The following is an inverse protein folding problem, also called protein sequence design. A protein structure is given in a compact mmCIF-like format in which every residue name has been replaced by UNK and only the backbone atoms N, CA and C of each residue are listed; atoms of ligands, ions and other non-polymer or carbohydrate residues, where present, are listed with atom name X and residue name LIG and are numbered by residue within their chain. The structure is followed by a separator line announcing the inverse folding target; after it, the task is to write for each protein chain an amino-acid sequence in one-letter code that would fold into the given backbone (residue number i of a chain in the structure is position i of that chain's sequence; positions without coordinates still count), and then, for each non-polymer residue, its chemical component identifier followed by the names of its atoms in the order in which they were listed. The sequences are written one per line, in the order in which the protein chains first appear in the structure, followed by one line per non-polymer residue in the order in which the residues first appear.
data_IF_441512883966
#
_entry.id   IF_441512883966
#
_cell.length_a   1.000
_cell.length_b   1.000
_cell.length_c   1.000
_cell.angle_alpha   90.00
_cell.angle_beta   90.00
_cell.angle_gamma   90.00
#
_symmetry.space_group_name_H-M   'P 1'
#
loop_
_entity.id
_entity.type
_entity.pdbx_description
1 polymer ?
#
# COMPACT_ATOMS: atom_id res chain seq x y z
N UNK A 1 -23.39 -1.65 -8.43
CA UNK A 1 -22.27 -1.33 -7.87
C UNK A 1 -21.78 -0.33 -7.10
N UNK A 2 -21.47 -0.33 -5.86
CA UNK A 2 -20.37 0.70 -5.42
C UNK A 2 -18.73 0.04 -4.78
N UNK A 3 -18.04 1.34 -4.90
CA UNK A 3 -16.78 0.83 -5.03
C UNK A 3 -16.44 0.88 -3.00
N UNK A 4 -15.40 -0.33 -2.76
CA UNK A 4 -14.63 0.51 -1.11
C UNK A 4 -13.62 0.98 -1.28
N UNK A 5 -13.03 1.76 -1.08
CA UNK A 5 -11.44 1.81 -1.63
C UNK A 5 -10.99 1.77 0.20
N UNK A 6 -9.54 1.12 0.18
CA UNK A 6 -8.88 1.36 1.22
C UNK A 6 -7.48 1.95 0.87
N UNK A 7 -7.03 2.88 2.04
CA UNK A 7 -5.88 3.71 1.70
C UNK A 7 -4.80 3.70 2.58
N UNK A 8 -3.83 2.69 2.70
CA UNK A 8 -2.69 2.80 3.48
C UNK A 8 -1.27 3.99 3.13
N UNK A 9 -0.33 4.78 4.45
CA UNK A 9 0.58 5.38 3.57
C UNK A 9 1.30 4.97 4.32
N UNK A 10 3.15 4.83 3.95
CA UNK A 10 4.16 4.00 4.81
C UNK A 10 5.26 5.03 3.88
N UNK A 11 6.69 5.32 5.14
CA UNK A 11 7.65 5.91 4.70
C UNK A 11 7.99 6.90 5.88
N UNK A 12 6.94 7.74 6.31
CA UNK A 12 6.83 8.78 6.87
C UNK A 12 7.83 8.82 8.24
N UNK A 13 9.26 9.53 7.89
CA UNK A 13 10.16 9.38 8.62
C UNK A 13 11.21 8.33 8.65
N UNK A 14 10.94 6.91 7.20
CA UNK A 14 12.02 6.39 7.12
C UNK A 14 11.85 6.33 5.60
N UNK A 15 13.23 7.02 5.41
CA UNK A 15 13.64 7.00 4.10
C UNK A 15 13.83 5.77 3.11
N UNK A 16 13.92 5.41 1.61
CA UNK A 16 14.23 6.61 0.94
C UNK A 16 12.91 6.93 0.21
N UNK A 17 11.87 6.60 0.66
CA UNK A 17 10.52 6.71 -0.46
C UNK A 17 9.19 6.67 1.03
N UNK A 18 8.52 7.86 0.16
CA UNK A 18 7.05 7.85 0.61
C UNK A 18 5.99 6.85 0.32
N UNK A 19 5.77 6.15 0.63
CA UNK A 19 4.20 5.36 -0.44
C UNK A 19 2.67 5.29 0.21
N UNK A 20 2.22 5.15 -0.86
CA UNK A 20 0.32 5.64 -0.61
C UNK A 20 -0.16 4.49 -1.17
N UNK A 21 -0.31 3.54 -0.58
CA UNK A 21 -0.70 2.42 -1.29
C UNK A 21 -2.24 2.08 -1.12
N UNK A 22 -3.17 1.54 -1.94
CA UNK A 22 -4.82 1.65 -1.97
C UNK A 22 -5.27 0.28 -2.58
N UNK A 23 -6.16 -0.30 -2.31
CA UNK A 23 -7.04 -1.37 -2.78
C UNK A 23 -8.56 -1.23 -2.77
N UNK A 24 -8.92 -1.16 -4.10
CA UNK A 24 -10.51 -0.97 -4.15
C UNK A 24 -10.96 -2.60 -4.50
N UNK A 25 -12.33 -2.79 -3.80
CA UNK A 25 -12.85 -3.52 -3.79
C UNK A 25 -14.34 -3.21 -4.60
N UNK A 26 -15.16 -4.18 -4.90
CA UNK A 26 -16.66 -3.87 -4.65
C UNK A 26 -17.48 -4.24 -3.44
N UNK A 27 -17.94 -3.43 -2.73
CA UNK A 27 -19.29 -3.29 -1.78
C UNK A 27 -19.46 -4.47 -1.18
N UNK A 28 -20.01 -5.40 -2.16
CA UNK A 28 -20.37 -6.83 -1.90
C UNK A 28 -19.42 -7.96 -1.72
N UNK A 29 -18.31 -7.59 -1.98
CA UNK A 29 -17.17 -8.63 -1.93
C UNK A 29 -16.60 -8.22 -0.74
N UNK A 30 -16.38 -7.41 0.11
CA UNK A 30 -16.16 -7.31 1.11
C UNK A 30 -15.89 -7.94 1.97
N UNK A 31 -17.01 -8.00 2.66
CA UNK A 31 -17.45 -9.48 3.73
C UNK A 31 -16.62 -10.41 3.51
N UNK A 32 -16.54 -10.90 2.07
CA UNK A 32 -16.14 -12.45 2.01
C UNK A 32 -14.25 -11.93 1.86
N UNK A 33 -14.00 -11.00 1.34
CA UNK A 33 -12.59 -10.89 1.43
C UNK A 33 -12.18 -10.87 2.85
N UNK A 34 -13.10 -9.91 3.54
CA UNK A 34 -12.40 -9.62 5.19
C UNK A 34 -12.42 -11.18 6.35
N UNK A 35 -13.48 -12.00 5.73
CA UNK A 35 -13.67 -13.15 6.46
C UNK A 35 -12.52 -14.21 6.14
N UNK A 36 -12.31 -14.33 4.65
CA UNK A 36 -10.82 -15.41 4.29
C UNK A 36 -9.62 -14.19 4.92
N UNK A 37 -9.49 -12.90 4.63
CA UNK A 37 -8.11 -12.33 5.41
C UNK A 37 -8.27 -12.61 6.92
N UNK A 38 -9.13 -12.58 7.84
CA UNK A 38 -9.19 -12.68 9.11
C UNK A 38 -8.70 -14.34 9.29
N UNK A 39 -9.39 -15.32 8.45
CA UNK A 39 -9.41 -16.64 8.51
C UNK A 39 -7.68 -17.00 8.79
N UNK A 40 -7.18 -16.25 7.37
CA UNK A 40 -5.76 -16.17 6.76
C UNK A 40 -4.80 -15.58 7.86
N UNK A 41 -5.22 -14.92 9.00
CA UNK A 41 -4.56 -13.62 9.39
C UNK A 41 -3.92 -14.86 10.87
N UNK A 42 -5.40 -15.56 11.11
CA UNK A 42 -5.39 -16.74 12.27
C UNK A 42 -4.63 -17.74 11.73
N UNK A 43 -4.41 -18.07 10.55
CA UNK A 43 -3.91 -19.75 10.41
C UNK A 43 -2.13 -19.61 10.77
N UNK A 44 -1.57 -20.88 10.57
CA UNK A 44 0.26 -20.83 11.53
C UNK A 44 0.78 -19.81 10.23
N UNK A 45 2.21 -19.01 10.39
CA UNK A 45 2.02 -18.18 11.56
C UNK A 45 1.15 -17.27 11.76
N UNK A 46 0.58 -17.40 13.30
CA UNK A 46 -1.00 -16.49 13.66
C UNK A 46 -0.42 -15.61 13.72
N UNK A 47 -0.86 -14.81 13.27
CA UNK A 47 -0.72 -12.64 13.38
C UNK A 47 -1.90 -11.44 13.65
N UNK A 48 -1.60 -11.11 14.64
CA UNK A 48 -2.87 -10.55 15.06
C UNK A 48 -3.04 -8.84 13.92
N UNK A 49 -2.18 -8.99 13.12
CA UNK A 49 -2.52 -8.15 12.39
C UNK A 49 -1.13 -7.90 10.81
N UNK A 50 -1.53 -7.71 9.68
CA UNK A 50 -0.07 -7.79 8.71
C UNK A 50 0.27 -6.17 9.01
N UNK A 51 1.77 -6.09 9.12
CA UNK A 51 2.17 -5.02 9.29
C UNK A 51 3.90 -5.20 8.17
N UNK A 52 3.80 -4.71 7.01
CA UNK A 52 5.07 -5.00 5.95
C UNK A 52 6.34 -4.88 6.69
N UNK A 53 6.45 -4.05 6.77
CA UNK A 53 7.69 -3.11 7.67
C UNK A 53 8.38 -4.62 8.94
N UNK A 54 7.33 -4.80 9.81
CA UNK A 54 7.57 -5.87 11.01
C UNK A 54 8.10 -7.23 9.87
N UNK A 55 6.95 -7.49 8.85
CA UNK A 55 7.00 -8.59 8.57
C UNK A 55 8.84 -9.06 7.65
N UNK A 56 9.13 -7.42 6.87
CA UNK A 56 10.41 -7.61 6.24
C UNK A 56 11.55 -7.91 7.35
N UNK A 57 11.45 -7.34 8.97
CA UNK A 57 12.35 -6.92 9.57
C UNK A 57 12.30 -8.33 10.34
N UNK A 58 11.43 -9.34 10.70
CA UNK A 58 10.85 -10.44 11.42
C UNK A 58 11.25 -10.05 12.80
N UNK A 59 9.97 -8.79 13.06
CA UNK A 59 9.99 -8.26 14.49
C UNK A 59 8.42 -8.08 14.43
N UNK A 60 7.71 -7.55 15.58
CA UNK A 60 6.81 -7.54 16.05
C UNK A 60 5.79 -8.61 15.93
N UNK A 61 4.96 -8.86 15.25
CA UNK A 61 3.48 -10.05 14.82
C UNK A 61 4.84 -11.15 14.32
N UNK A 62 5.79 -10.97 13.87
CA UNK A 62 6.86 -11.64 13.03
C UNK A 62 7.91 -12.26 13.71
N UNK A 63 7.90 -11.74 14.98
CA UNK A 63 9.60 -12.08 16.06
C UNK A 63 9.86 -13.70 16.17
N UNK A 64 10.67 -13.76 16.00
CA UNK A 64 10.73 -15.29 16.16
C UNK A 64 10.05 -16.47 14.79
N UNK A 65 9.75 -15.55 13.79
CA UNK A 65 8.90 -16.41 12.40
C UNK A 65 9.94 -16.85 11.88
N UNK A 66 10.65 -17.74 11.36
CA UNK A 66 11.54 -17.98 9.95
C UNK A 66 10.89 -17.30 8.93
N UNK A 67 12.54 -16.88 8.03
CA UNK A 67 12.18 -16.13 6.92
C UNK A 67 11.04 -16.72 5.58
N UNK A 68 11.50 -17.88 5.40
CA UNK A 68 10.61 -18.89 4.82
C UNK A 68 8.69 -18.83 4.91
N UNK A 69 8.50 -18.59 6.35
CA UNK A 69 7.58 -18.98 6.86
C UNK A 69 6.85 -17.68 6.45
N UNK A 70 7.32 -16.46 6.99
CA UNK A 70 6.95 -15.42 6.59
C UNK A 70 6.51 -14.71 5.27
N UNK A 71 7.71 -15.41 4.13
CA UNK A 71 7.30 -15.40 2.97
C UNK A 71 6.29 -15.94 2.51
N UNK A 72 6.23 -17.40 2.94
CA UNK A 72 4.58 -18.10 2.69
C UNK A 72 3.41 -17.44 3.43
N UNK A 73 3.41 -16.79 4.33
CA UNK A 73 2.36 -16.53 4.80
C UNK A 73 1.82 -14.75 4.11
N UNK A 74 3.02 -14.10 3.59
CA UNK A 74 2.42 -13.20 2.69
C UNK A 74 2.10 -13.16 1.30
N UNK A 75 2.57 -14.43 0.86
CA UNK A 75 2.03 -14.69 -0.67
C UNK A 75 0.78 -15.04 -0.03
N UNK A 76 0.31 -16.19 0.44
CA UNK A 76 -1.37 -16.03 0.86
C UNK A 76 -2.42 -14.61 0.92
N UNK A 77 -2.05 -14.45 1.82
CA UNK A 77 -2.38 -12.92 2.29
C UNK A 77 -2.47 -11.82 0.63
N UNK A 78 -1.15 -11.96 0.03
CA UNK A 78 -1.46 -11.52 -1.40
C UNK A 78 -2.09 -12.04 -2.46
N UNK A 79 -2.42 -14.05 -2.10
CA UNK A 79 -3.80 -14.29 -3.20
C UNK A 79 -4.81 -13.80 -2.71
N UNK A 80 -5.02 -13.25 -1.78
CA UNK A 80 -6.24 -13.20 -0.69
C UNK A 80 -6.59 -11.53 -1.59
N UNK A 81 -6.02 -10.98 -1.34
CA UNK A 81 -5.93 -9.52 -2.10
C UNK A 81 -6.03 -9.59 -3.87
N UNK A 82 -5.53 -10.37 -4.03
CA UNK A 82 -5.60 -10.56 -5.93
C UNK A 82 -6.46 -11.37 -6.47
N UNK A 83 -7.58 -12.10 -5.44
CA UNK A 83 -8.56 -12.53 -5.82
C UNK A 83 -9.92 -12.08 -5.33
N UNK A 84 -10.23 -10.94 -4.47
CA UNK A 84 -10.89 -9.80 -4.11
C UNK A 84 -10.59 -8.54 -5.11
N UNK A 85 -9.41 -8.18 -4.78
CA UNK A 85 -9.61 -6.68 -5.32
C UNK A 85 -9.68 -6.39 -7.21
N UNK A 86 -10.38 -5.20 -7.00
CA UNK A 86 -11.12 -4.56 -8.04
C UNK A 86 -9.90 -4.40 -8.67
N UNK A 87 -8.84 -3.37 -8.16
CA UNK A 87 -7.84 -2.35 -8.77
C UNK A 87 -6.73 -2.16 -7.27
N UNK A 88 -6.13 -2.28 -7.58
CA UNK A 88 -4.88 -1.29 -6.67
C UNK A 88 -3.96 0.01 -7.15
N UNK A 89 -3.98 0.65 -6.45
CA UNK A 89 -2.66 1.68 -6.60
C UNK A 89 -1.73 1.66 -5.74
N UNK A 90 -0.74 2.34 -6.26
CA UNK A 90 0.51 2.64 -5.34
C UNK A 90 1.40 3.93 -6.23
N UNK A 91 1.39 5.07 -5.49
CA UNK A 91 2.21 6.12 -5.18
C UNK A 91 3.64 5.76 -4.92
N UNK A 92 4.24 6.01 -5.64
CA UNK A 92 6.07 6.39 -4.48
C UNK A 92 6.90 7.26 -4.86
N UNK A 93 6.74 7.92 -4.06
CA UNK A 93 7.71 9.38 -3.68
C UNK A 93 8.96 9.35 -3.24
N UNK A 94 10.20 9.50 -3.59
CA UNK A 94 11.47 9.76 -2.61
C UNK A 94 11.44 10.72 -1.99
N UNK A 95 11.80 10.99 -0.84
CA UNK A 95 12.23 11.66 0.05
C UNK A 95 12.23 13.16 -0.87
N UNK A 96 13.98 12.88 -1.09
CA UNK A 96 14.45 14.24 -1.37
C UNK A 96 14.32 14.43 -2.90
N UNK A 97 13.46 13.88 -3.62
CA UNK A 97 12.24 14.48 -4.85
C UNK A 97 10.98 15.37 -4.25
N UNK A 98 10.57 14.67 -3.14
CA UNK A 98 9.69 15.49 -2.68
C UNK A 98 10.39 17.24 -1.82
N UNK A 99 11.10 17.05 -1.40
CA UNK A 99 11.74 18.14 -0.70
C UNK A 99 12.06 18.72 -1.52
N UNK A 100 13.02 18.42 -2.91
CA UNK A 100 13.54 19.13 -3.80
C UNK A 100 12.64 20.15 -4.64
N UNK A 101 11.73 19.10 -4.67
CA UNK A 101 10.07 20.10 -6.29
C UNK A 101 9.35 20.25 -5.58
N UNK A 102 8.63 19.78 -4.52
CA UNK A 102 7.13 19.85 -3.66
C UNK A 102 7.32 20.96 -2.55
N UNK A 103 7.98 20.47 -1.63
CA UNK A 103 7.91 21.05 -0.26
C UNK A 103 7.88 22.81 -0.62
N UNK A 104 7.79 23.45 -0.12
CA UNK A 104 6.99 24.83 0.19
C UNK A 104 7.09 25.92 -1.38
N UNK A 105 6.69 25.12 -2.12
CA UNK A 105 6.09 25.36 -3.70
C UNK A 105 4.49 25.29 -3.60
N UNK A 106 3.93 24.46 -3.17
CA UNK A 106 2.20 23.88 -3.15
C UNK A 106 1.39 24.70 -2.21
N UNK A 107 0.40 24.36 -2.89
CA UNK A 107 -0.84 25.16 -1.88
C UNK A 107 -0.90 24.54 -0.15
N UNK A 108 -0.87 25.21 0.79
CA UNK A 108 -0.76 24.64 2.18
C UNK A 108 -1.48 23.17 2.68
N UNK A 109 -2.42 23.24 1.64
CA UNK A 109 -3.54 22.09 2.43
C UNK A 109 -2.42 20.91 1.73
N UNK A 110 -2.06 21.38 0.65
CA UNK A 110 -1.24 19.69 -0.29
C UNK A 110 0.23 19.51 0.26
N UNK A 111 1.26 21.00 0.18
CA UNK A 111 2.06 20.63 1.19
C UNK A 111 2.53 19.75 1.84
N UNK A 112 2.03 18.91 1.81
CA UNK A 112 2.63 17.17 2.66
C UNK A 112 2.79 16.04 1.77
N UNK A 113 3.53 15.53 1.77
CA UNK A 113 4.03 14.31 0.71
C UNK A 113 2.62 13.39 0.95
N UNK A 114 1.93 12.66 1.62
CA UNK A 114 0.55 11.79 1.23
C UNK A 114 -0.77 13.00 1.02
N UNK A 115 -0.88 14.14 1.21
CA UNK A 115 -1.66 14.67 0.55
C UNK A 115 -1.44 15.06 -1.21
N UNK A 116 -0.51 15.56 -1.13
CA UNK A 116 0.09 15.40 -2.47
C UNK A 116 -0.26 14.37 -3.33
N UNK A 117 0.53 13.40 -2.47
CA UNK A 117 0.44 11.86 -3.15
C UNK A 117 -1.42 11.58 -3.60
N UNK A 118 -1.79 12.18 -2.75
CA UNK A 118 -3.80 11.74 -2.87
C UNK A 118 -4.63 12.30 -3.89
N UNK A 119 -3.97 13.34 -4.10
CA UNK A 119 -4.92 14.72 -5.07
C UNK A 119 -4.16 14.66 -6.26
N UNK A 120 -2.65 14.27 -6.84
CA UNK A 120 -1.99 14.59 -7.76
C UNK A 120 -2.11 13.72 -8.92
N UNK A 121 -2.66 12.18 -8.56
CA UNK A 121 -2.27 10.72 -9.35
C UNK A 121 -3.82 11.56 -10.27
N UNK A 122 -3.11 12.26 -11.70
CA UNK A 122 -4.18 12.00 -12.55
C UNK A 122 -3.97 11.11 -13.80
N UNK A 123 -5.16 10.67 -14.27
CA UNK A 123 -5.43 10.16 -15.52
C UNK A 123 -4.67 10.79 -16.75
N UNK A 124 -3.23 9.93 -17.11
CA UNK A 124 -2.43 10.76 -17.78
C UNK A 124 -3.22 10.13 -19.56
N UNK A 125 -4.01 11.21 -20.05
CA UNK A 125 -4.43 11.05 -21.20
C UNK A 125 -2.91 11.58 -22.21
N UNK A 126 -2.22 12.46 -21.54
CA UNK A 126 -0.92 12.93 -22.32
C UNK A 126 -0.01 12.48 -21.85
N UNK A 127 0.97 11.89 -22.51
CA UNK A 127 2.28 11.05 -21.71
C UNK A 127 3.51 11.97 -22.14
N UNK A 128 3.39 13.00 -21.87
CA UNK A 128 4.54 14.42 -21.88
C UNK A 128 5.05 14.80 -20.16
N UNK A 129 4.28 15.04 -19.31
CA UNK A 129 4.41 15.54 -18.62
C UNK A 129 4.95 14.87 -17.20
N UNK A 130 6.23 14.81 -16.39
CA UNK A 130 6.53 14.63 -15.22
C UNK A 130 6.19 12.99 -14.68
N UNK A 131 6.82 12.09 -15.46
CA UNK A 131 6.94 10.29 -14.74
C UNK A 131 6.89 10.01 -13.20
N UNK A 132 5.63 10.42 -12.48
CA UNK A 132 5.16 10.02 -11.68
C UNK A 132 4.80 8.25 -12.19
N UNK A 133 5.63 7.41 -12.12
CA UNK A 133 5.53 6.08 -12.07
C UNK A 133 4.17 5.67 -11.53
N UNK A 134 3.28 5.65 -11.68
CA UNK A 134 1.93 5.02 -11.23
C UNK A 134 2.30 3.38 -11.18
N UNK A 135 3.20 2.58 -10.92
CA UNK A 135 3.13 1.24 -11.30
C UNK A 135 1.85 0.42 -10.25
N UNK A 136 0.87 0.19 -11.29
CA UNK A 136 0.28 -1.12 -10.64
C UNK A 136 1.06 -2.24 -10.07
N UNK A 137 1.27 -2.38 -9.03
CA UNK A 137 2.26 -3.00 -8.33
C UNK A 137 1.75 -4.59 -8.36
N UNK A 138 1.32 -5.37 -8.98
CA UNK A 138 1.06 -6.98 -9.09
C UNK A 138 2.35 -7.16 -8.05
N UNK A 139 2.31 -7.22 -6.82
CA UNK A 139 3.22 -8.02 -6.01
C UNK A 139 2.91 -9.48 -6.35
#
# INVERSE_FOLDING_TARGET
MSLRFYIDDSGKNDPPVFVLGGVAFQAEQVATFEAEWIAELASPPAIPFLKMKDANAGRGAFKGVPRSERDAKLARLGEILRTHATATVAVIVRHDDYERIFAGKMMAWMDRPYQMMFHLPRDNQDERAASIKMRIATC
#
